data_IF_204351119480
#
_entry.id   IF_204351119480
#
_cell.length_a   1.000
_cell.length_b   1.000
_cell.length_c   1.000
_cell.angle_alpha   90.00
_cell.angle_beta   90.00
_cell.angle_gamma   90.00
#
_symmetry.space_group_name_H-M   'P 1'
#
loop_
_entity.id
_entity.type
_entity.pdbx_description
1 polymer ?
#
# COMPACT_ATOMS: atom_id res chain seq x y z
N UNK A 1 4.51 -11.00 -11.22
CA UNK A 1 5.23 -11.39 -10.11
C UNK A 1 4.16 -11.10 -9.12
N UNK A 2 4.03 -11.57 -7.69
CA UNK A 2 3.01 -11.35 -7.14
C UNK A 2 3.37 -10.53 -6.02
N UNK A 3 2.68 -9.86 -5.16
CA UNK A 3 3.10 -9.02 -3.98
C UNK A 3 1.51 -9.26 -2.89
N UNK A 4 1.82 -9.40 -2.01
CA UNK A 4 0.43 -9.02 -0.52
C UNK A 4 0.84 -8.00 0.15
N UNK A 5 -0.24 -7.55 0.25
CA UNK A 5 -0.10 -5.96 0.61
C UNK A 5 -0.98 -6.00 2.17
N UNK A 6 -1.04 -5.91 3.23
CA UNK A 6 -2.03 -5.27 4.28
C UNK A 6 -2.37 -3.77 3.83
N UNK A 7 -3.38 -3.28 3.60
CA UNK A 7 -3.52 -1.73 3.46
C UNK A 7 -5.01 -1.88 4.46
N UNK A 8 -4.43 -0.62 5.36
CA UNK A 8 -5.51 0.22 6.34
C UNK A 8 -5.60 1.54 5.59
N UNK A 9 -6.87 2.08 5.02
CA UNK A 9 -7.16 2.69 5.17
C UNK A 9 -7.80 4.01 6.06
N UNK A 10 -7.32 4.96 6.78
CA UNK A 10 -8.47 5.62 8.20
C UNK A 10 -8.98 6.92 7.32
N UNK A 11 -10.55 6.84 7.59
CA UNK A 11 -11.28 8.00 7.41
C UNK A 11 -12.41 8.41 8.69
N UNK A 12 -12.21 9.65 8.49
CA UNK A 12 -12.69 10.61 10.10
C UNK A 12 -12.75 9.68 11.59
N UNK A 13 -11.67 8.81 11.33
CA UNK A 13 -11.08 8.25 13.16
C UNK A 13 -11.83 6.77 12.73
N UNK A 14 -12.49 6.28 11.78
CA UNK A 14 -12.80 5.01 11.61
C UNK A 14 -11.15 4.15 10.31
N UNK A 15 -10.67 2.75 11.27
CA UNK A 15 -9.68 1.87 10.21
C UNK A 15 -10.79 1.08 9.55
N UNK A 16 -10.57 0.92 8.20
CA UNK A 16 -10.67 -0.35 7.45
C UNK A 16 -9.76 -0.88 6.81
N UNK A 17 -9.23 -2.43 6.97
CA UNK A 17 -8.54 -3.25 7.10
C UNK A 17 -9.25 -3.69 5.76
N UNK A 18 -7.79 -4.35 4.89
CA UNK A 18 -7.93 -5.22 3.76
C UNK A 18 -6.55 -5.82 3.71
N UNK A 19 -6.54 -7.17 3.48
CA UNK A 19 -5.33 -7.46 2.38
C UNK A 19 -5.77 -8.11 1.21
N UNK A 20 -4.80 -7.57 0.08
CA UNK A 20 -4.96 -7.98 -1.47
C UNK A 20 -3.46 -8.38 -1.58
N UNK A 21 -3.63 -9.40 -2.79
CA UNK A 21 -3.06 -10.36 -3.04
C UNK A 21 -2.85 -9.49 -4.87
N UNK A 22 -1.56 -8.77 -5.39
CA UNK A 22 -1.83 -8.68 -7.34
C UNK A 22 -0.47 -8.97 -8.07
N UNK A 23 -0.57 -8.69 -9.04
CA UNK A 23 0.40 -8.66 -9.60
C UNK A 23 1.17 -7.17 -9.92
N UNK A 24 2.35 -7.09 -9.79
CA UNK A 24 3.69 -5.80 -9.86
C UNK A 24 4.85 -6.24 -10.42
N UNK A 25 5.23 -5.44 -10.92
CA UNK A 25 6.81 -4.95 -11.56
C UNK A 25 8.21 -4.76 -10.32
N UNK A 26 8.96 -5.34 -9.75
CA UNK A 26 9.70 -5.28 -8.91
C UNK A 26 10.41 -3.57 -8.94
N UNK A 27 10.53 -2.91 -7.69
CA UNK A 27 11.30 -1.73 -7.79
C UNK A 27 12.41 -1.58 -8.16
N UNK A 28 12.51 -1.13 -9.46
CA UNK A 28 14.19 -1.01 -10.14
C UNK A 28 14.63 0.62 -9.83
N UNK A 29 13.93 1.74 -9.20
CA UNK A 29 14.35 3.17 -8.41
C UNK A 29 13.80 3.37 -7.45
N UNK A 30 13.92 4.94 -7.04
CA UNK A 30 13.29 5.01 -6.27
C UNK A 30 11.70 4.32 -5.79
N UNK A 31 11.81 4.11 -4.45
CA UNK A 31 10.96 3.12 -4.20
C UNK A 31 9.41 3.38 -3.28
N UNK A 32 9.80 5.01 -2.97
CA UNK A 32 8.21 5.43 -2.59
C UNK A 32 7.64 5.96 -4.09
N UNK A 33 8.03 6.60 -5.27
CA UNK A 33 7.66 6.97 -6.15
C UNK A 33 6.89 5.30 -6.82
N UNK A 34 7.69 4.13 -6.48
CA UNK A 34 7.32 2.89 -7.31
C UNK A 34 5.88 2.63 -6.51
N UNK A 35 5.82 2.97 -4.85
CA UNK A 35 5.14 2.63 -4.40
C UNK A 35 3.70 3.59 -4.16
N UNK A 36 4.01 5.06 -4.80
CA UNK A 36 2.88 5.76 -5.31
C UNK A 36 2.43 4.89 -7.02
N UNK A 37 3.03 5.11 -7.72
CA UNK A 37 2.01 4.36 -8.56
C UNK A 37 1.44 2.50 -8.74
N UNK A 38 1.87 1.46 -7.89
CA UNK A 38 1.87 0.32 -7.92
C UNK A 38 0.83 -0.14 -6.47
N UNK A 39 1.10 0.59 -5.89
CA UNK A 39 0.32 0.37 -4.30
C UNK A 39 -0.56 1.29 -4.11
N UNK A 40 -0.40 2.44 -4.07
CA UNK A 40 -1.29 3.60 -3.47
C UNK A 40 -2.48 3.55 -4.36
N UNK A 41 -2.65 3.37 -5.91
CA UNK A 41 -4.20 3.42 -6.06
C UNK A 41 -4.93 2.44 -5.81
N UNK A 42 -4.35 1.41 -4.77
CA UNK A 42 -5.10 0.34 -4.42
C UNK A 42 -5.52 0.55 -2.80
N UNK A 43 -4.79 1.92 -2.31
CA UNK A 43 -5.20 2.40 -1.24
C UNK A 43 -6.77 2.68 -1.61
N UNK A 44 -7.79 3.56 -0.87
CA UNK A 44 -8.90 4.48 -0.93
C UNK A 44 -10.16 3.51 -1.18
N UNK A 45 -11.10 4.23 -1.26
CA UNK A 45 -12.69 3.69 -1.75
C UNK A 45 -13.02 4.07 -2.67
N UNK A 46 -12.10 5.60 -2.90
CA UNK A 46 -12.50 6.59 -4.43
C UNK A 46 -13.29 7.42 -4.00
N UNK A 47 -13.65 7.26 -2.58
CA UNK A 47 -14.89 8.70 -2.12
C UNK A 47 -13.68 10.02 -1.49
N UNK A 48 -14.17 10.85 -1.82
CA UNK A 48 -12.99 12.60 -0.92
C UNK A 48 -14.10 11.83 0.49
N UNK A 49 -12.99 12.08 1.63
CA UNK A 49 -13.39 12.00 2.93
C UNK A 49 -12.23 13.02 3.27
N UNK A 50 -12.90 13.80 4.74
CA UNK A 50 -12.01 14.90 5.44
C UNK A 50 -11.12 15.19 5.81
N UNK A 51 -10.91 14.21 6.41
CA UNK A 51 -9.64 13.30 7.09
C UNK A 51 -9.37 11.87 6.44
N UNK A 52 -8.14 11.45 5.60
CA UNK A 52 -8.11 10.34 5.81
C UNK A 52 -6.29 9.94 5.31
N UNK A 53 -5.73 9.19 5.86
CA UNK A 53 -4.35 8.57 6.20
C UNK A 53 -4.52 7.08 5.43
N UNK A 54 -4.06 6.61 4.76
CA UNK A 54 -3.36 5.53 3.91
C UNK A 54 -2.28 4.93 4.56
N UNK A 55 -2.16 3.87 5.00
CA UNK A 55 -1.16 2.65 4.88
C UNK A 55 -1.29 1.72 4.29
N UNK A 56 0.00 1.22 4.10
CA UNK A 56 -0.05 -0.45 3.26
C UNK A 56 1.32 -0.99 3.48
N UNK A 57 1.15 -2.04 3.97
CA UNK A 57 2.17 -2.97 4.79
C UNK A 57 2.16 -3.94 3.74
N UNK A 58 3.90 -4.37 3.18
CA UNK A 58 3.94 -5.38 2.45
C UNK A 58 3.95 -6.63 3.24
N UNK A 59 3.36 -7.82 3.32
CA UNK A 59 3.79 -9.12 3.53
C UNK A 59 4.20 -10.30 3.01
N UNK A 60 3.98 -10.22 1.81
CA UNK A 60 4.59 -11.29 0.87
C UNK A 60 5.04 -10.40 -0.12
N UNK A 61 6.34 -10.44 -0.67
CA UNK A 61 7.51 -10.56 -2.32
C UNK A 61 8.06 -11.07 -2.02
N UNK A 62 8.47 -12.36 -3.06
CA UNK A 62 9.20 -13.33 -3.17
C UNK A 62 10.71 -13.06 -3.91
N UNK A 63 10.49 -11.68 -4.54
CA UNK A 63 11.79 -11.20 -5.87
C UNK A 63 12.62 -10.20 -4.96
N UNK A 64 11.32 -9.40 -3.55
CA UNK A 64 12.48 -8.48 -2.97
C UNK A 64 11.96 -8.70 -1.25
N UNK A 65 12.62 -9.70 -0.77
CA UNK A 65 11.75 -10.64 0.28
C UNK A 65 12.39 -9.29 1.12
N UNK A 66 13.45 -8.41 0.97
CA UNK A 66 13.98 -7.33 1.41
C UNK A 66 13.18 -6.27 2.09
N UNK A 67 11.45 -6.21 1.20
CA UNK A 67 10.47 -5.06 1.35
C UNK A 67 9.27 -6.24 2.68
N UNK A 68 9.50 -7.36 2.53
CA UNK A 68 8.79 -7.55 3.30
C UNK A 68 8.84 -7.00 5.18
N UNK A 69 7.35 -6.76 5.40
CA UNK A 69 7.36 -5.86 6.50
C UNK A 69 7.38 -3.93 6.21
N UNK A 70 7.88 -3.42 5.17
CA UNK A 70 8.04 -2.50 4.59
C UNK A 70 6.38 -1.85 4.78
N UNK A 71 6.34 -0.74 5.78
CA UNK A 71 5.22 0.16 5.37
C UNK A 71 5.31 1.23 4.54
N UNK A 72 4.46 1.76 3.87
CA UNK A 72 4.18 3.15 3.02
C UNK A 72 2.68 3.92 3.83
N UNK A 73 3.14 4.99 3.86
CA UNK A 73 2.13 5.74 4.19
C UNK A 73 1.52 7.07 3.71
N UNK A 74 0.63 7.69 3.33
CA UNK A 74 0.32 8.43 2.47
C UNK A 74 -1.45 9.17 3.13
N UNK A 75 -1.11 10.49 2.90
CA UNK A 75 -2.26 11.56 3.87
C UNK A 75 -2.18 11.88 4.73
N UNK A 76 -1.00 12.29 5.35
CA UNK A 76 -1.16 13.00 6.76
C UNK A 76 -0.95 14.29 6.69
#
# INVERSE_FOLDING_TARGET
MQITVDFTDLYDGSEYKRTETFDVEPPSGDLDDWAYDNIFPRTGDGRAHERAAYFATITVFADRPDLVGREFEWGL
#
